data_IF_058509146532
#
_entry.id   IF_058509146532
#
_cell.length_a   1.000
_cell.length_b   1.000
_cell.length_c   1.000
_cell.angle_alpha   90.00
_cell.angle_beta   90.00
_cell.angle_gamma   90.00
#
_symmetry.space_group_name_H-M   'P 1'
#
loop_
_entity.id
_entity.type
_entity.pdbx_description
1 polymer ?
#
# COMPACT_ATOMS: atom_id res chain seq x y z
N UNK A 1 -23.41 26.26 48.64
CA UNK A 1 -24.28 26.91 47.44
C UNK A 1 -23.92 27.60 46.26
N UNK A 2 -23.94 27.05 45.64
CA UNK A 2 -23.32 27.51 43.91
C UNK A 2 -24.39 29.13 43.21
N UNK A 3 -23.86 29.84 43.27
CA UNK A 3 -24.06 31.13 42.34
C UNK A 3 -24.54 30.50 40.97
N UNK A 4 -25.53 30.39 40.64
CA UNK A 4 -26.53 30.92 39.65
C UNK A 4 -26.61 32.40 39.02
N UNK A 5 -25.75 32.47 38.15
CA UNK A 5 -25.53 34.02 37.49
C UNK A 5 -26.72 33.98 36.35
N UNK A 6 -27.40 34.23 36.49
CA UNK A 6 -28.46 34.97 35.17
C UNK A 6 -27.71 35.79 34.16
N UNK A 7 -27.29 34.98 33.40
CA UNK A 7 -27.03 35.00 31.80
C UNK A 7 -27.66 36.45 31.19
N UNK A 8 -27.78 37.26 30.47
CA UNK A 8 -28.42 38.12 29.75
C UNK A 8 -29.17 37.59 28.71
N UNK A 9 -30.55 37.29 27.91
CA UNK A 9 -31.08 37.13 27.12
C UNK A 9 -30.11 37.17 25.81
N UNK A 10 -29.49 38.57 25.57
CA UNK A 10 -28.82 38.54 24.24
C UNK A 10 -27.72 37.82 24.19
N UNK A 11 -26.73 37.54 25.30
CA UNK A 11 -25.56 36.99 25.62
C UNK A 11 -26.01 35.66 25.17
N UNK A 12 -27.17 35.08 25.42
CA UNK A 12 -27.34 33.41 25.68
C UNK A 12 -27.57 33.15 23.73
N UNK A 13 -28.18 33.90 23.17
CA UNK A 13 -28.53 33.98 21.75
C UNK A 13 -27.24 34.45 20.82
N UNK A 14 -25.95 34.92 20.76
CA UNK A 14 -25.08 34.92 20.04
C UNK A 14 -24.40 33.78 20.50
N UNK A 15 -24.24 33.24 21.56
CA UNK A 15 -23.89 32.16 22.19
C UNK A 15 -24.07 30.83 21.26
N UNK A 16 -25.77 30.79 21.25
CA UNK A 16 -26.62 29.72 20.30
C UNK A 16 -26.07 29.89 19.02
N UNK A 17 -25.95 31.18 18.14
CA UNK A 17 -25.81 31.72 16.43
C UNK A 17 -24.32 31.45 16.51
N UNK A 18 -23.15 31.57 17.64
CA UNK A 18 -21.76 30.87 17.22
C UNK A 18 -22.01 29.46 17.23
N UNK A 19 -22.51 28.99 18.13
CA UNK A 19 -22.55 27.61 18.16
C UNK A 19 -23.33 26.96 16.56
N UNK A 20 -24.06 27.29 16.17
CA UNK A 20 -24.73 26.98 14.93
C UNK A 20 -23.80 27.17 14.07
N UNK A 21 -23.22 28.44 13.78
CA UNK A 21 -22.83 29.05 12.66
C UNK A 21 -21.40 27.53 12.71
N UNK A 22 -20.21 27.25 13.60
CA UNK A 22 -19.20 26.89 14.23
C UNK A 22 -19.11 25.26 13.48
N UNK A 23 -21.01 24.71 14.02
CA UNK A 23 -21.35 23.16 14.10
C UNK A 23 -21.47 23.02 12.22
N UNK A 24 -22.31 24.43 11.72
CA UNK A 24 -22.53 24.46 10.24
C UNK A 24 -21.69 24.34 9.89
N UNK A 25 -20.23 25.12 9.79
CA UNK A 25 -18.84 25.25 9.20
C UNK A 25 -18.60 24.07 9.33
N UNK A 26 -18.26 22.85 10.55
CA UNK A 26 -17.40 21.91 11.07
C UNK A 26 -18.29 21.02 10.28
N UNK A 27 -19.84 20.69 9.96
CA UNK A 27 -20.44 19.61 9.44
C UNK A 27 -20.46 19.80 7.91
N UNK A 28 -20.04 21.36 6.71
CA UNK A 28 -19.42 21.42 5.74
C UNK A 28 -18.26 20.87 5.41
N UNK A 29 -17.30 21.05 6.19
CA UNK A 29 -15.55 20.23 5.71
C UNK A 29 -16.21 19.23 5.83
N UNK A 30 -16.42 18.81 7.41
CA UNK A 30 -16.54 17.05 7.28
C UNK A 30 -17.05 16.06 6.00
N UNK A 31 -18.86 16.68 5.23
CA UNK A 31 -18.88 16.22 4.36
C UNK A 31 -18.60 16.50 3.07
N UNK A 32 -17.25 17.43 2.90
CA UNK A 32 -16.19 18.00 1.93
C UNK A 32 -15.51 16.97 1.71
N UNK A 33 -14.57 16.73 3.29
CA UNK A 33 -13.36 15.39 3.34
C UNK A 33 -14.19 14.06 2.75
N UNK A 34 -15.35 13.89 3.22
CA UNK A 34 -16.20 13.02 2.89
C UNK A 34 -16.60 12.48 1.59
N UNK A 35 -16.50 13.59 0.72
CA UNK A 35 -17.23 13.38 -0.94
C UNK A 35 -15.69 13.20 -1.77
N UNK A 36 -14.78 14.11 -1.47
CA UNK A 36 -13.73 14.01 -1.97
C UNK A 36 -12.65 12.63 -1.73
N UNK A 37 -12.95 12.13 -0.24
CA UNK A 37 -12.61 10.67 -0.34
C UNK A 37 -13.36 9.13 -1.03
N UNK A 38 -14.65 9.86 -1.04
CA UNK A 38 -15.49 8.72 -2.07
C UNK A 38 -14.75 9.06 -3.59
N UNK A 39 -14.91 10.29 -3.93
CA UNK A 39 -14.36 10.26 -5.48
C UNK A 39 -12.61 10.07 -5.64
N UNK A 40 -12.14 9.73 -4.58
CA UNK A 40 -10.80 9.20 -4.83
C UNK A 40 -10.81 8.15 -4.76
N UNK A 41 -11.51 6.93 -4.30
CA UNK A 41 -12.03 5.97 -3.86
C UNK A 41 -12.46 4.92 -5.35
N UNK A 42 -13.95 5.74 -5.91
CA UNK A 42 -14.04 5.80 -7.16
C UNK A 42 -13.12 5.67 -8.47
N UNK A 43 -12.13 6.86 -7.76
CA UNK A 43 -10.80 6.78 -9.11
C UNK A 43 -10.03 5.86 -9.05
N UNK A 44 -9.78 5.25 -7.95
CA UNK A 44 -8.71 3.89 -7.68
C UNK A 44 -9.37 2.97 -8.09
N UNK A 45 -11.00 2.58 -7.89
CA UNK A 45 -11.85 1.36 -8.40
C UNK A 45 -11.81 1.47 -10.00
N UNK A 46 -11.69 2.51 -10.88
CA UNK A 46 -11.82 2.90 -12.15
C UNK A 46 -10.67 2.45 -12.66
N UNK A 47 -9.61 3.11 -11.93
CA UNK A 47 -8.04 3.08 -12.60
C UNK A 47 -7.86 1.59 -12.75
N UNK A 48 -8.17 0.28 -11.45
CA UNK A 48 -7.88 -0.87 -10.85
C UNK A 48 -8.57 -1.75 -12.23
N UNK A 49 -9.86 -1.13 -12.27
CA UNK A 49 -10.55 -2.76 -12.76
C UNK A 49 -9.84 -2.49 -14.72
N UNK A 50 -9.90 -1.75 -15.09
CA UNK A 50 -8.99 -1.73 -16.27
C UNK A 50 -7.73 -2.82 -16.19
N UNK A 51 -6.95 -2.03 -15.82
CA UNK A 51 -5.34 -2.90 -15.46
C UNK A 51 -5.71 -3.93 -15.03
N UNK A 52 -6.82 -4.72 -13.94
CA UNK A 52 -7.08 -6.32 -13.81
C UNK A 52 -7.81 -6.93 -14.69
N UNK A 53 -8.44 -6.19 -15.69
CA UNK A 53 -9.65 -6.95 -16.39
C UNK A 53 -9.01 -6.72 -18.03
N UNK A 54 -7.61 -6.34 -18.42
CA UNK A 54 -6.98 -6.14 -19.46
C UNK A 54 -7.23 -7.68 -20.60
N UNK A 55 -6.91 -8.46 -19.92
CA UNK A 55 -5.76 -10.20 -20.61
C UNK A 55 -7.73 -10.42 -20.47
N UNK A 56 -8.94 -10.45 -19.63
CA UNK A 56 -10.21 -11.31 -19.83
C UNK A 56 -11.25 -10.67 -21.12
N UNK A 57 -10.94 -8.90 -21.36
CA UNK A 57 -11.43 -8.39 -22.69
C UNK A 57 -10.92 -8.53 -23.39
N UNK A 58 -9.63 -9.08 -23.61
CA UNK A 58 -8.94 -9.69 -24.92
C UNK A 58 -9.23 -11.05 -25.04
N UNK A 59 -9.19 -11.89 -24.04
CA UNK A 59 -9.74 -13.49 -24.27
C UNK A 59 -10.95 -13.45 -24.66
N UNK A 60 -12.09 -12.36 -24.81
CA UNK A 60 -13.42 -12.39 -25.07
C UNK A 60 -14.26 -13.42 -23.96
N UNK A 61 -14.09 -13.37 -22.55
CA UNK A 61 -14.50 -13.90 -21.61
C UNK A 61 -15.26 -13.06 -20.68
N UNK A 62 -16.55 -12.70 -21.27
CA UNK A 62 -17.52 -11.74 -20.37
C UNK A 62 -17.96 -11.85 -19.51
N UNK A 63 -17.93 -12.82 -19.44
CA UNK A 63 -18.81 -13.98 -18.16
C UNK A 63 -18.08 -14.06 -16.74
N UNK A 64 -16.94 -13.55 -16.72
CA UNK A 64 -15.56 -13.83 -15.61
C UNK A 64 -15.49 -12.28 -15.44
N UNK A 65 -15.86 -11.17 -16.06
CA UNK A 65 -15.99 -9.51 -15.99
C UNK A 65 -16.18 -9.49 -14.72
N UNK A 66 -17.77 -9.63 -14.66
CA UNK A 66 -18.50 -8.88 -13.63
C UNK A 66 -18.07 -9.77 -12.09
N UNK A 67 -17.94 -11.23 -12.09
CA UNK A 67 -17.11 -11.34 -10.66
C UNK A 67 -15.87 -11.22 -10.25
N UNK A 68 -14.82 -10.90 -11.26
CA UNK A 68 -13.62 -9.90 -10.73
C UNK A 68 -13.93 -8.41 -10.20
N UNK A 69 -14.77 -8.01 -10.77
CA UNK A 69 -15.12 -6.71 -10.71
C UNK A 69 -16.16 -6.23 -9.50
N UNK A 70 -16.58 -7.01 -9.01
CA UNK A 70 -17.54 -7.38 -7.47
C UNK A 70 -16.07 -7.25 -6.69
N UNK A 71 -15.31 -8.47 -6.99
CA UNK A 71 -14.16 -8.57 -5.80
C UNK A 71 -13.34 -7.58 -5.78
N UNK A 72 -13.16 -6.81 -6.78
CA UNK A 72 -12.04 -5.87 -6.43
C UNK A 72 -12.63 -4.64 -6.32
N UNK A 73 -14.06 -4.65 -6.30
CA UNK A 73 -14.89 -3.84 -5.86
C UNK A 73 -15.12 -3.44 -3.95
N UNK A 74 -15.28 -5.02 -3.71
CA UNK A 74 -15.22 -5.69 -2.59
C UNK A 74 -13.79 -5.00 -1.67
N UNK A 75 -12.84 -5.82 -2.20
CA UNK A 75 -11.60 -5.53 -1.56
C UNK A 75 -11.45 -3.96 -1.49
N UNK A 76 -11.50 -3.04 -2.43
CA UNK A 76 -11.27 -1.61 -2.24
C UNK A 76 -12.23 -0.67 -1.02
N UNK A 77 -13.36 -1.64 -0.84
CA UNK A 77 -13.99 -0.74 -0.12
C UNK A 77 -14.10 -1.64 1.44
N UNK A 78 -13.02 -3.02 1.25
CA UNK A 78 -12.27 -3.19 2.98
C UNK A 78 -10.91 -2.49 2.60
N UNK A 79 -10.59 -2.23 2.18
CA UNK A 79 -9.22 -1.08 2.39
C UNK A 79 -9.46 0.43 2.47
N UNK A 80 -10.73 1.25 1.79
CA UNK A 80 -11.12 1.87 2.50
C UNK A 80 -11.66 2.36 3.85
N UNK A 81 -12.30 1.29 4.29
CA UNK A 81 -12.81 0.97 5.39
C UNK A 81 -11.72 0.91 6.60
N UNK A 82 -10.50 -0.08 6.33
CA UNK A 82 -9.62 -0.25 6.70
C UNK A 82 -8.63 1.28 7.37
N UNK A 83 -8.53 2.44 6.20
CA UNK A 83 -7.90 3.11 6.78
C UNK A 83 -8.70 4.44 7.07
N UNK A 84 -10.47 4.09 7.13
CA UNK A 84 -11.12 5.16 7.78
C UNK A 84 -10.76 4.98 9.40
N UNK A 85 -10.64 3.33 9.78
CA UNK A 85 -10.65 3.22 11.15
C UNK A 85 -9.03 3.88 11.73
N UNK A 86 -8.13 3.02 11.13
CA UNK A 86 -6.53 3.23 11.47
C UNK A 86 -6.12 4.38 11.31
N UNK A 87 -6.62 5.46 10.09
CA UNK A 87 -5.73 6.45 9.67
C UNK A 87 -7.10 7.31 8.96
N UNK A 88 -7.54 8.16 9.38
CA UNK A 88 -8.35 8.82 9.33
C UNK A 88 -7.69 10.28 9.01
N UNK A 89 -6.30 10.88 9.18
CA UNK A 89 -5.48 11.28 8.80
C UNK A 89 -5.35 11.48 6.94
N UNK A 90 -5.54 10.28 6.31
CA UNK A 90 -5.01 10.31 5.14
C UNK A 90 -6.40 10.75 4.82
N UNK A 91 -7.59 10.28 4.92
CA UNK A 91 -8.95 10.73 4.32
C UNK A 91 -8.81 12.78 4.31
N UNK A 92 -8.72 13.30 5.59
CA UNK A 92 -8.26 14.84 5.66
C UNK A 92 -7.23 15.03 4.44
N UNK A 93 -6.37 14.44 3.81
CA UNK A 93 -5.39 15.13 3.57
C UNK A 93 -5.46 14.56 2.10
N UNK A 94 -6.11 15.12 0.63
CA UNK A 94 -5.99 14.44 -0.01
C UNK A 94 -4.77 14.26 -0.81
N UNK A 95 -3.58 14.94 -0.53
CA UNK A 95 -2.85 14.75 -0.95
C UNK A 95 -1.85 13.36 -1.10
N UNK A 96 -1.86 13.09 0.82
CA UNK A 96 -1.13 11.67 1.06
C UNK A 96 -2.34 10.34 0.36
N UNK A 97 -3.41 10.64 0.57
CA UNK A 97 -4.57 10.14 -0.28
C UNK A 97 -4.35 9.57 -1.73
N UNK A 98 -3.88 11.07 -2.21
CA UNK A 98 -3.28 10.28 -3.68
C UNK A 98 -2.43 9.83 -4.34
N UNK A 99 -0.95 9.95 -3.32
CA UNK A 99 -0.06 9.43 -3.40
C UNK A 99 -0.50 8.64 -2.98
N UNK A 100 -1.04 7.56 -2.15
CA UNK A 100 -1.41 5.79 -1.88
C UNK A 100 -1.94 5.21 -3.03
N UNK A 101 -3.01 6.13 -3.70
CA UNK A 101 -3.75 5.72 -4.49
C UNK A 101 -2.68 5.32 -6.11
N UNK A 102 -1.56 6.58 -6.27
CA UNK A 102 -1.05 6.48 -7.24
C UNK A 102 -0.07 5.54 -7.18
N UNK A 103 0.39 5.37 -5.97
CA UNK A 103 1.79 3.92 -5.78
C UNK A 103 0.85 2.48 -5.95
N UNK A 104 0.10 2.25 -5.41
CA UNK A 104 -0.88 1.16 -5.36
C UNK A 104 -1.00 0.79 -7.37
N UNK A 105 -1.87 2.17 -7.95
CA UNK A 105 -1.96 1.80 -9.62
C UNK A 105 -0.71 1.67 -10.29
N UNK A 106 0.53 2.43 -9.71
CA UNK A 106 1.87 2.18 -10.23
C UNK A 106 2.62 0.98 -10.51
N UNK A 107 2.43 0.33 -8.93
CA UNK A 107 3.06 -0.74 -8.83
C UNK A 107 2.04 -1.93 -9.36
N UNK A 108 0.66 -2.23 -9.57
CA UNK A 108 -0.20 -3.04 -10.31
C UNK A 108 0.39 -3.01 -11.94
N UNK A 109 0.27 -1.91 -12.55
CA UNK A 109 0.91 -1.13 -13.70
C UNK A 109 1.84 -1.87 -14.20
N UNK A 110 3.01 -1.90 -12.86
CA UNK A 110 4.30 -2.61 -12.97
C UNK A 110 4.27 -4.11 -13.53
N UNK A 111 3.04 -4.62 -12.01
CA UNK A 111 2.84 -6.18 -12.28
C UNK A 111 2.83 -6.24 -13.52
N UNK A 112 1.16 -6.24 -13.94
CA UNK A 112 0.85 -6.26 -15.06
C UNK A 112 2.04 -6.21 -16.12
N UNK A 113 2.21 -5.08 -16.30
CA UNK A 113 3.90 -5.25 -17.72
C UNK A 113 4.81 -6.12 -17.42
N UNK A 114 5.15 -6.65 -16.40
CA UNK A 114 5.76 -7.54 -16.10
C UNK A 114 5.58 -8.69 -16.08
N UNK A 115 4.03 -9.22 -16.17
CA UNK A 115 3.37 -10.92 -16.61
C UNK A 115 3.19 -10.57 -18.07
N UNK A 116 2.95 -9.26 -18.58
CA UNK A 116 3.23 -9.06 -20.44
C UNK A 116 3.74 -9.52 -20.78
N UNK A 117 5.77 -8.65 -20.43
CA UNK A 117 6.62 -8.69 -21.15
C UNK A 117 7.27 -9.92 -20.83
N UNK A 118 7.61 -10.45 -19.50
CA UNK A 118 8.14 -11.54 -19.30
C UNK A 118 7.19 -13.01 -19.38
N UNK A 119 7.46 -13.64 -20.36
CA UNK A 119 6.87 -14.73 -20.49
C UNK A 119 6.00 -15.54 -19.22
N UNK A 120 4.93 -16.01 -19.68
CA UNK A 120 3.71 -16.42 -18.60
C UNK A 120 4.16 -17.08 -17.40
N UNK A 121 6.03 -17.37 -17.18
CA UNK A 121 6.52 -18.07 -15.86
C UNK A 121 6.78 -17.50 -14.69
N UNK A 122 6.96 -16.00 -14.85
CA UNK A 122 7.35 -14.78 -14.29
C UNK A 122 6.53 -14.14 -13.27
N UNK A 123 6.00 -14.80 -12.38
CA UNK A 123 5.03 -14.01 -11.10
C UNK A 123 5.73 -13.55 -9.93
N UNK A 124 7.01 -13.42 -10.80
CA UNK A 124 7.97 -12.66 -9.10
C UNK A 124 8.14 -11.33 -9.77
N UNK A 125 7.63 -11.01 -10.62
CA UNK A 125 6.48 -9.38 -10.65
C UNK A 125 6.13 -8.70 -9.62
N UNK A 126 4.96 -9.52 -9.14
CA UNK A 126 4.38 -9.23 -8.19
C UNK A 126 4.34 -9.49 -6.74
N UNK A 127 5.77 -10.64 -6.80
CA UNK A 127 6.41 -10.27 -5.20
C UNK A 127 7.60 -9.28 -5.16
N UNK A 128 8.21 -8.72 -5.99
CA UNK A 128 8.83 -7.41 -6.14
C UNK A 128 7.89 -6.52 -5.84
N UNK A 129 6.85 -6.21 -6.47
CA UNK A 129 5.97 -5.01 -6.29
C UNK A 129 5.37 -4.93 -4.46
N UNK A 130 4.67 -6.10 -4.51
CA UNK A 130 4.38 -6.66 -2.95
C UNK A 130 5.51 -5.82 -1.80
N UNK A 131 6.66 -6.52 -1.97
CA UNK A 131 7.81 -5.94 -1.22
C UNK A 131 8.31 -4.60 -1.24
N UNK A 132 7.74 -3.97 -2.32
CA UNK A 132 8.13 -2.49 -2.77
C UNK A 132 7.41 -1.78 -1.77
N UNK A 133 6.05 -2.15 -2.46
CA UNK A 133 4.86 -1.51 -1.47
C UNK A 133 4.79 -1.61 -0.05
N UNK A 134 5.00 -3.07 0.83
CA UNK A 134 5.42 -2.97 2.18
C UNK A 134 6.83 -2.19 2.83
N UNK A 135 7.89 -1.95 1.88
CA UNK A 135 8.27 -1.01 2.17
C UNK A 135 8.35 0.16 2.06
N UNK A 136 7.82 0.82 1.11
CA UNK A 136 7.54 2.31 1.41
C UNK A 136 5.73 2.80 2.24
N UNK A 137 5.26 1.49 2.47
CA UNK A 137 4.31 1.87 3.67
C UNK A 137 4.70 1.63 4.92
N UNK A 138 5.82 1.04 5.29
CA UNK A 138 6.49 0.99 6.62
C UNK A 138 7.31 1.98 6.71
N UNK A 139 7.58 2.89 6.05
CA UNK A 139 8.31 4.40 5.75
C UNK A 139 7.58 4.99 6.00
N UNK A 140 6.49 5.37 5.50
CA UNK A 140 5.36 6.50 5.41
C UNK A 140 4.82 6.68 5.89
N UNK A 141 4.04 5.19 7.15
CA UNK A 141 3.04 5.33 7.80
C UNK A 141 3.61 4.11 9.39
N UNK A 142 2.27 3.66 10.14
CA UNK A 142 2.77 2.86 11.53
C UNK A 142 2.95 1.62 10.71
N UNK A 143 3.56 0.68 11.21
CA UNK A 143 3.61 -0.16 10.88
C UNK A 143 2.38 -1.43 10.68
N UNK A 144 1.33 -1.01 11.93
CA UNK A 144 0.31 -1.96 11.66
C UNK A 144 -0.44 -1.82 10.27
N UNK A 145 -0.49 -0.41 10.25
CA UNK A 145 -1.13 -0.21 9.12
C UNK A 145 -0.61 -0.43 7.49
N UNK A 146 0.44 -0.18 7.89
CA UNK A 146 1.44 -0.57 6.45
C UNK A 146 1.36 -2.31 6.39
N UNK A 147 1.21 -3.20 7.43
CA UNK A 147 0.94 -4.48 7.04
C UNK A 147 -0.40 -4.82 6.49
N UNK A 148 -1.56 -4.13 7.09
CA UNK A 148 -2.75 -4.19 6.45
C UNK A 148 -3.23 -3.73 5.16
N UNK A 149 -2.56 -2.52 5.02
CA UNK A 149 -1.97 -2.00 3.25
C UNK A 149 -1.67 -2.86 2.47
N UNK A 150 -0.73 -3.14 2.87
CA UNK A 150 0.55 -4.43 1.81
C UNK A 150 -0.32 -5.98 1.58
N UNK A 151 -1.20 -6.09 2.50
CA UNK A 151 -1.56 -7.52 2.09
C UNK A 151 -2.99 -7.15 1.00
N UNK A 152 -3.92 -6.13 1.22
CA UNK A 152 -4.79 -5.87 0.21
C UNK A 152 -4.00 -5.31 -0.98
N UNK A 153 -2.79 -5.00 -1.19
CA UNK A 153 -1.96 -4.76 -2.34
C UNK A 153 -1.39 -6.33 -2.78
N UNK A 154 -1.15 -7.17 -1.83
CA UNK A 154 -1.17 -8.59 -2.31
C UNK A 154 -2.21 -9.47 -3.25
N UNK A 155 -3.62 -9.00 -2.14
CA UNK A 155 -4.81 -9.93 -2.97
C UNK A 155 -4.61 -8.79 -4.83
N UNK A 156 -4.70 -7.74 -4.43
CA UNK A 156 -5.05 -6.46 -5.92
C UNK A 156 -4.04 -7.53 -7.09
N UNK A 157 -2.63 -7.86 -6.30
CA UNK A 157 -1.63 -8.31 -7.10
C UNK A 157 -1.51 -9.85 -7.53
N UNK A 158 -2.23 -10.91 -6.37
CA UNK A 158 -2.90 -11.87 -6.99
C UNK A 158 -4.20 -11.87 -8.55
N UNK A 159 -4.75 -11.10 -8.67
CA UNK A 159 -5.91 -11.26 -9.25
C UNK A 159 -5.13 -10.54 -10.45
N UNK A 160 -4.33 -9.41 -10.52
CA UNK A 160 -3.12 -9.06 -11.65
C UNK A 160 -2.64 -9.75 -12.00
N UNK A 161 -1.57 -10.98 -11.32
CA UNK A 161 -1.02 -12.24 -12.03
C UNK A 161 -1.67 -13.13 -12.47
N UNK A 162 -2.79 -13.59 -12.19
CA UNK A 162 -3.66 -14.64 -12.61
C UNK A 162 -4.57 -14.10 -13.99
N UNK A 163 -4.88 -12.96 -14.51
CA UNK A 163 -5.73 -13.00 -15.82
C UNK A 163 -4.58 -13.46 -16.63
N UNK A 164 -3.56 -14.10 -17.21
CA UNK A 164 -2.94 -14.39 -17.89
C UNK A 164 -3.17 -15.49 -18.37
N UNK A 165 -3.41 -16.47 -17.26
CA UNK A 165 -3.32 -18.14 -17.00
C UNK A 165 -4.47 -18.71 -16.81
N UNK A 166 -5.14 -19.96 -17.44
CA UNK A 166 -5.91 -20.77 -16.50
C UNK A 166 -5.31 -21.31 -15.48
N UNK A 167 -4.73 -20.43 -14.38
CA UNK A 167 -3.98 -21.00 -13.17
C UNK A 167 -5.15 -21.39 -12.34
N UNK A 168 -4.76 -23.05 -11.95
CA UNK A 168 -5.70 -23.16 -10.91
C UNK A 168 -5.26 -22.79 -9.68
N UNK A 169 -6.42 -22.80 -8.93
CA UNK A 169 -6.08 -21.77 -7.46
C UNK A 169 -5.67 -21.62 -6.66
N UNK A 170 -4.98 -23.06 -6.67
CA UNK A 170 -3.87 -22.96 -5.90
C UNK A 170 -2.61 -22.45 -6.35
N UNK A 171 -1.99 -21.99 -7.21
CA UNK A 171 -1.23 -21.27 -8.19
C UNK A 171 -0.86 -19.56 -7.68
N UNK A 172 -2.57 -19.24 -7.12
CA UNK A 172 -3.02 -18.02 -7.05
C UNK A 172 -2.86 -17.39 -5.26
N UNK A 173 -2.89 -18.99 -4.43
CA UNK A 173 -2.91 -18.94 -3.18
C UNK A 173 -1.62 -19.32 -2.79
N UNK A 174 -0.57 -19.91 -3.62
CA UNK A 174 0.69 -19.98 -3.57
C UNK A 174 2.00 -18.44 -3.47
N UNK A 175 1.56 -17.68 -5.14
CA UNK A 175 1.38 -16.43 -4.69
C UNK A 175 1.17 -15.66 -3.53
N UNK A 176 -0.24 -15.34 -3.29
CA UNK A 176 -0.54 -14.89 -2.19
C UNK A 176 0.49 -15.12 -1.02
N UNK A 177 0.72 -16.39 -0.27
CA UNK A 177 1.23 -16.45 0.66
C UNK A 177 3.24 -15.74 0.75
N UNK A 178 3.63 -16.54 -1.09
CA UNK A 178 5.08 -16.15 -0.97
C UNK A 178 5.21 -14.23 -0.84
N UNK A 179 4.27 -13.76 -1.30
CA UNK A 179 4.36 -11.87 -1.07
C UNK A 179 4.45 -12.06 0.36
N UNK A 180 3.22 -12.17 1.25
CA UNK A 180 2.97 -12.35 2.35
C UNK A 180 3.88 -12.44 3.17
N UNK A 181 4.72 -13.67 2.73
CA UNK A 181 5.95 -13.88 3.50
C UNK A 181 6.67 -12.70 3.66
N UNK A 182 7.46 -12.37 1.94
CA UNK A 182 8.37 -11.09 2.25
C UNK A 182 7.33 -10.14 2.68
N UNK A 183 6.19 -9.68 2.65
CA UNK A 183 5.53 -8.22 3.37
C UNK A 183 6.19 -8.28 4.37
N UNK A 184 5.21 -9.22 5.11
CA UNK A 184 5.80 -9.46 6.58
C UNK A 184 7.16 -9.19 7.27
N UNK A 185 7.92 -10.05 6.60
CA UNK A 185 9.46 -9.82 6.52
C UNK A 185 9.85 -8.39 6.94
N UNK A 186 9.36 -7.78 5.86
CA UNK A 186 10.13 -5.99 5.60
C UNK A 186 9.32 -5.68 6.82
N UNK A 187 7.82 -5.46 6.66
CA UNK A 187 7.54 -4.95 7.99
C UNK A 187 7.59 -4.67 9.41
N UNK A 188 8.24 -5.98 9.29
CA UNK A 188 8.52 -6.43 10.84
C UNK A 188 9.98 -5.80 10.82
N UNK A 189 11.01 -6.30 10.47
CA UNK A 189 12.18 -5.86 10.48
C UNK A 189 12.50 -4.04 9.95
N UNK A 190 12.06 -3.64 9.60
CA UNK A 190 11.53 -2.44 9.14
C UNK A 190 11.33 -1.36 10.00
N UNK A 191 11.18 -1.49 11.50
CA UNK A 191 10.95 -0.76 12.42
C UNK A 191 11.52 0.49 12.79
N UNK A 192 12.93 0.08 12.94
CA UNK A 192 13.72 1.47 12.88
C UNK A 192 14.55 1.64 11.60
N UNK A 193 14.30 2.53 10.74
CA UNK A 193 15.23 3.09 9.69
C UNK A 193 16.33 4.08 10.48
N UNK A 194 17.12 3.41 10.72
CA UNK A 194 18.72 4.60 11.24
C UNK A 194 19.78 4.59 10.33
N UNK A 195 20.10 4.01 9.57
CA UNK A 195 20.87 3.38 8.41
C UNK A 195 20.41 3.15 7.08
N UNK A 196 21.08 3.43 5.82
CA UNK A 196 20.94 3.13 4.41
C UNK A 196 21.14 1.64 4.55
N UNK A 197 22.30 1.03 5.38
CA UNK A 197 22.60 -0.29 5.30
C UNK A 197 21.51 -1.13 5.60
N UNK A 198 20.74 -0.68 6.70
CA UNK A 198 19.29 -1.06 7.50
C UNK A 198 18.32 -1.61 6.20
N UNK A 199 18.27 -1.13 5.34
CA UNK A 199 17.18 -1.39 4.07
C UNK A 199 17.70 -2.23 3.37
N UNK A 200 19.17 -2.84 3.25
CA UNK A 200 19.45 -3.61 2.49
C UNK A 200 19.79 -5.00 3.30
N UNK A 201 19.57 -4.50 4.21
CA UNK A 201 19.49 -6.16 5.56
C UNK A 201 18.72 -6.66 5.17
N UNK A 202 17.60 -5.82 5.68
CA UNK A 202 16.10 -6.34 5.56
C UNK A 202 15.58 -7.02 4.17
N UNK A 203 16.09 -6.23 3.28
CA UNK A 203 15.60 -6.43 2.03
C UNK A 203 15.98 -8.10 1.38
N UNK A 204 17.63 -8.32 1.89
CA UNK A 204 18.30 -9.69 2.00
C UNK A 204 17.44 -10.79 2.74
N UNK A 205 17.00 -10.34 3.72
CA UNK A 205 16.31 -11.52 4.94
C UNK A 205 15.02 -11.57 4.27
N UNK A 206 14.35 -10.86 3.81
CA UNK A 206 12.96 -10.90 2.79
C UNK A 206 13.20 -12.11 1.84
N UNK A 207 14.57 -11.70 0.90
CA UNK A 207 15.15 -12.72 -0.04
C UNK A 207 14.78 -13.98 0.19
N UNK A 208 15.76 -13.92 1.55
CA UNK A 208 15.78 -15.40 1.76
C UNK A 208 14.63 -16.08 2.09
N UNK A 209 13.26 -15.70 2.89
CA UNK A 209 12.28 -15.90 3.49
C UNK A 209 11.18 -16.34 2.18
N UNK A 210 11.43 -15.22 1.44
CA UNK A 210 10.53 -15.37 0.21
C UNK A 210 11.48 -17.07 -0.85
N UNK A 211 12.52 -16.87 -0.40
CA UNK A 211 13.03 -18.19 -1.32
C UNK A 211 12.53 -19.67 -0.41
N UNK A 212 12.34 -19.58 0.81
CA UNK A 212 12.18 -20.72 1.04
C UNK A 212 10.38 -20.91 1.17
N UNK A 213 9.67 -19.91 1.25
CA UNK A 213 8.59 -20.19 1.66
C UNK A 213 8.25 -20.60 -0.34
N UNK A 214 8.94 -20.04 -1.20
CA UNK A 214 8.30 -20.09 -2.85
C UNK A 214 9.06 -21.61 -3.15
N UNK A 215 10.13 -22.10 -2.52
CA UNK A 215 10.60 -23.54 -2.51
C UNK A 215 9.32 -24.00 -2.23
N UNK A 216 9.31 -23.98 -0.87
CA UNK A 216 8.49 -25.15 -0.05
C UNK A 216 6.92 -25.06 -0.47
N UNK A 217 6.62 -23.80 -1.17
CA UNK A 217 4.82 -24.25 -1.95
C UNK A 217 5.00 -25.01 -3.15
N UNK A 218 6.25 -24.78 -3.74
CA UNK A 218 6.47 -25.09 -5.17
C UNK A 218 6.70 -26.92 -5.29
N UNK A 219 7.37 -27.37 -3.86
CA UNK A 219 7.78 -29.14 -3.64
C UNK A 219 6.35 -29.28 -3.33
N UNK A 220 5.29 -29.04 -2.67
CA UNK A 220 3.89 -29.14 -2.06
C UNK A 220 3.38 -29.30 -3.37
N UNK A 221 3.27 -28.42 -4.44
CA UNK A 221 2.76 -28.43 -5.42
C UNK A 221 3.44 -29.25 -6.41
N UNK A 222 3.72 -30.36 -5.95
CA UNK A 222 4.78 -31.47 -7.00
C UNK A 222 5.15 -31.25 -8.30
N UNK A 223 5.98 -29.70 -8.72
CA UNK A 223 6.82 -29.03 -10.04
C UNK A 223 8.03 -29.82 -9.35
N UNK A 224 8.63 -29.99 -10.85
CA UNK A 224 10.23 -30.59 -10.86
C UNK A 224 10.71 -29.45 -10.19
N UNK A 225 11.87 -30.59 -9.27
CA UNK A 225 12.83 -29.35 -8.10
C UNK A 225 13.04 -28.45 -9.21
N UNK A 226 13.77 -28.56 -10.34
CA UNK A 226 14.63 -27.54 -11.36
C UNK A 226 13.68 -26.58 -11.30
N UNK A 227 12.14 -26.29 -11.60
CA UNK A 227 11.75 -25.64 -12.08
C UNK A 227 10.86 -24.44 -10.45
N UNK A 228 11.24 -25.56 -9.62
CA UNK A 228 10.65 -24.58 -8.29
C UNK A 228 12.18 -23.76 -7.61
N UNK A 229 13.33 -24.16 -7.86
CA UNK A 229 14.53 -23.88 -7.24
C UNK A 229 14.86 -22.25 -8.33
N UNK A 230 14.31 -22.58 -9.40
CA UNK A 230 14.73 -21.51 -10.23
C UNK A 230 13.43 -20.30 -10.22
N UNK A 231 12.36 -20.50 -9.89
CA UNK A 231 10.96 -19.67 -9.64
C UNK A 231 11.09 -19.02 -8.29
N UNK A 232 11.75 -19.69 -7.40
CA UNK A 232 11.89 -19.18 -5.88
C UNK A 232 12.99 -18.45 -6.11
N UNK A 233 14.05 -18.37 -6.87
CA UNK A 233 15.48 -17.48 -6.97
C UNK A 233 15.04 -16.22 -7.83
N UNK A 234 14.16 -16.55 -8.66
CA UNK A 234 13.29 -15.12 -9.55
C UNK A 234 12.41 -14.33 -8.16
N UNK A 235 11.63 -15.17 -7.49
CA UNK A 235 10.80 -14.48 -6.21
C UNK A 235 11.78 -13.62 -5.34
N UNK A 236 12.88 -14.12 -4.91
CA UNK A 236 13.96 -13.72 -3.84
C UNK A 236 14.84 -12.63 -4.79
N UNK A 237 15.11 -12.69 -6.00
CA UNK A 237 15.85 -11.83 -6.57
C UNK A 237 14.90 -10.75 -6.59
N UNK A 238 13.60 -10.76 -6.98
CA UNK A 238 12.72 -9.68 -7.34
C UNK A 238 12.36 -8.81 -5.29
N UNK A 239 12.18 -9.63 -4.50
CA UNK A 239 12.01 -9.16 -3.22
C UNK A 239 13.15 -7.96 -2.68
N UNK A 240 14.80 -8.68 -3.10
CA UNK A 240 16.15 -7.83 -3.17
C UNK A 240 16.29 -6.91 -3.72
N UNK A 241 15.83 -6.98 -5.16
CA UNK A 241 16.18 -5.83 -6.25
C UNK A 241 15.00 -4.42 -5.47
N UNK A 242 13.87 -5.11 -4.90
CA UNK A 242 12.64 -4.45 -4.34
C UNK A 242 13.54 -3.61 -3.54
N UNK A 243 14.16 -3.95 -2.49
CA UNK A 243 15.00 -2.91 -1.45
C UNK A 243 15.97 -1.98 -1.56
N UNK A 244 16.82 -2.51 -2.93
CA UNK A 244 17.93 -1.57 -3.71
C UNK A 244 17.52 -0.55 -4.46
N UNK A 245 16.09 -0.38 -4.63
CA UNK A 245 15.51 0.57 -5.80
C UNK A 245 14.61 1.49 -4.87
N UNK A 246 14.34 0.68 -3.48
CA UNK A 246 13.83 2.26 -2.45
C UNK A 246 14.65 2.42 -1.73
N UNK A 247 15.98 2.22 -1.53
CA UNK A 247 17.36 2.05 -1.59
C UNK A 247 17.54 3.76 -2.60
N UNK A 248 16.89 3.43 -3.21
CA UNK A 248 17.93 4.79 -4.39
C UNK A 248 16.26 5.73 -4.35
N UNK A 249 15.13 5.20 -4.26
CA UNK A 249 13.85 6.10 -4.20
C UNK A 249 13.76 6.81 -3.03
N UNK A 250 14.32 6.59 -1.74
CA UNK A 250 14.43 6.68 -0.67
C UNK A 250 14.19 8.39 -0.19
N UNK A 251 14.76 9.42 -0.83
CA UNK A 251 14.94 10.82 -0.88
C UNK A 251 13.10 11.36 -1.81
N UNK A 252 12.69 10.68 -2.66
CA UNK A 252 12.12 10.86 -3.23
C UNK A 252 10.48 10.18 -2.56
N UNK A 253 10.30 9.59 -1.59
CA UNK A 253 9.33 9.03 -1.26
C UNK A 253 9.27 9.91 0.29
N UNK A 254 10.02 10.40 0.88
CA UNK A 254 9.99 11.23 1.87
C UNK A 254 9.67 12.79 1.48
N UNK A 255 10.02 12.95 0.56
CA UNK A 255 9.53 14.42 -0.05
C UNK A 255 8.38 13.98 -0.59
N UNK A 256 7.62 13.02 -1.31
CA UNK A 256 6.69 12.89 -1.61
C UNK A 256 5.36 12.50 -0.16
N UNK A 257 5.66 11.72 0.73
CA UNK A 257 4.72 11.52 1.66
C UNK A 257 4.93 12.87 3.01
N UNK A 258 5.85 13.59 2.47
CA UNK A 258 5.80 14.93 3.86
C UNK A 258 6.84 14.37 4.67
N UNK A 259 7.34 13.22 4.72
CA UNK A 259 8.33 12.70 6.52
C UNK A 259 9.53 12.58 6.14
N UNK A 260 10.34 13.05 7.49
CA UNK A 260 11.32 12.70 8.00
C UNK A 260 11.73 11.31 8.38
N UNK A 261 12.38 10.70 7.75
CA UNK A 261 13.03 9.33 8.53
C UNK A 261 13.97 9.61 9.51
N UNK A 262 14.65 8.94 10.49
CA UNK A 262 15.39 9.09 11.70
C UNK A 262 16.63 9.33 11.18
N UNK A 263 17.10 8.97 9.82
CA UNK A 263 18.14 9.73 9.23
C UNK A 263 18.21 10.70 9.09
N UNK A 264 17.23 11.61 8.47
CA UNK A 264 16.96 13.30 7.83
C UNK A 264 17.03 13.41 8.68
N UNK A 265 16.49 13.58 10.10
CA UNK A 265 16.65 13.74 11.61
C UNK A 265 17.76 13.74 12.41
N UNK A 266 18.56 12.84 11.91
CA UNK A 266 19.71 12.87 12.21
C UNK A 266 20.57 14.03 11.48
N UNK A 267 20.16 14.23 10.22
CA UNK A 267 20.82 15.54 9.19
C UNK A 267 20.40 16.93 9.21
N UNK A 268 19.10 16.71 9.80
CA UNK A 268 18.65 18.10 10.71
C UNK A 268 19.14 18.31 11.69
N UNK A 269 19.80 17.76 12.74
CA UNK A 269 20.14 17.83 14.12
C UNK A 269 21.37 17.70 14.02
N UNK A 270 22.07 17.97 13.04
CA UNK A 270 23.84 18.51 12.89
C UNK A 270 24.02 20.39 13.11
N UNK A 271 24.97 20.03 13.87
CA UNK A 271 25.00 21.60 14.55
C UNK A 271 25.76 22.34 13.61
N UNK A 272 26.18 21.85 12.34
CA UNK A 272 26.27 22.98 11.21
C UNK A 272 26.00 23.55 10.16
N UNK A 273 24.37 23.26 10.30
CA UNK A 273 23.48 23.87 9.67
C UNK A 273 23.65 25.29 9.60
N UNK A 274 23.31 26.07 8.87
CA UNK A 274 23.32 27.53 8.61
C UNK A 274 22.19 28.36 9.73
N UNK A 275 21.30 27.52 9.75
CA UNK A 275 19.75 27.69 10.64
C UNK A 275 20.28 27.72 12.30
N UNK A 276 21.42 27.04 12.20
CA UNK A 276 21.72 26.83 13.71
C UNK A 276 23.23 27.31 14.07
N UNK A 277 23.71 28.26 13.04
CA UNK A 277 24.86 29.39 13.21
C UNK A 277 24.43 30.50 14.07
N UNK A 278 24.89 30.55 15.17
CA UNK A 278 24.36 31.99 15.57
C UNK A 278 25.53 32.88 14.96
#
# INVERSE_FOLDING_TARGET
>A
MWFFKKTSPRRSQVRKNITAERFWQINRFANIDRLSSALLWLLFVVLCVPILSFELIQQSRYRDLIPITVIVVLISLAAAFYIHHYQRRIIKNHIRALALVGLFILLLATTKLGVLLADQTSTSWATGTAVTAAVILTVAYDQRFAIGMSIFYCLFACFAAEATSVIPAQAGINLFLTMAAGVFTCCFSLREIRTRMKLLEVSALAAVIVFITAVSLGLWANHRPADVFSNAGFHAAAAFLAGLLIQSLLPVIEKTFRIATSMTLLDYSDANQPLLKK
#
